data_IF_714261060234
#
_entry.id   IF_714261060234
#
_cell.length_a   1.000
_cell.length_b   1.000
_cell.length_c   1.000
_cell.angle_alpha   90.00
_cell.angle_beta   90.00
_cell.angle_gamma   90.00
#
_symmetry.space_group_name_H-M   'P 1'
#
loop_
_entity.id
_entity.type
_entity.pdbx_description
1 polymer ?
#
# COMPACT_ATOMS: atom_id res chain seq x y z
N UNK A 1 -20.26 14.67 -19.20
CA UNK A 1 -21.17 13.59 -17.85
C UNK A 1 -21.89 12.53 -18.46
N UNK A 2 -21.64 12.04 -19.74
CA UNK A 2 -22.45 11.05 -20.11
C UNK A 2 -22.25 9.42 -19.37
N UNK A 3 -20.80 9.35 -18.70
CA UNK A 3 -20.95 8.23 -18.24
C UNK A 3 -21.68 8.17 -16.45
N UNK A 4 -21.22 9.17 -15.82
CA UNK A 4 -21.89 9.33 -14.52
C UNK A 4 -23.09 9.52 -14.92
N UNK A 5 -23.96 10.19 -15.70
CA UNK A 5 -25.30 9.87 -15.72
C UNK A 5 -25.65 8.78 -16.07
N UNK A 6 -25.32 7.70 -16.89
CA UNK A 6 -25.54 6.25 -16.93
C UNK A 6 -25.57 5.41 -15.53
N UNK A 7 -24.39 5.79 -14.65
CA UNK A 7 -24.41 5.25 -13.30
C UNK A 7 -25.27 5.30 -12.43
N UNK A 8 -25.75 7.16 -12.20
CA UNK A 8 -26.40 7.26 -11.42
C UNK A 8 -27.85 6.87 -11.93
N UNK A 9 -28.33 6.47 -13.41
CA UNK A 9 -29.74 5.78 -13.63
C UNK A 9 -29.64 4.40 -13.35
N UNK A 10 -28.42 3.87 -13.13
CA UNK A 10 -28.14 2.35 -12.87
C UNK A 10 -28.41 2.58 -11.42
N UNK A 11 -27.99 3.40 -10.99
CA UNK A 11 -27.80 3.49 -9.15
C UNK A 11 -29.16 3.55 -8.82
N UNK A 12 -29.90 4.66 -9.31
CA UNK A 12 -31.31 4.53 -8.87
C UNK A 12 -32.33 3.16 -9.41
N UNK A 13 -32.22 3.10 -10.29
CA UNK A 13 -32.65 1.85 -10.65
C UNK A 13 -32.95 0.38 -9.75
N UNK A 14 -31.54 0.42 -9.24
CA UNK A 14 -30.88 -0.68 -7.95
C UNK A 14 -31.72 -0.38 -7.05
N UNK A 15 -31.65 1.03 -7.05
CA UNK A 15 -32.45 1.74 -5.14
C UNK A 15 -33.70 1.41 -5.17
N UNK A 16 -34.26 1.50 -6.46
CA UNK A 16 -36.21 1.53 -6.78
C UNK A 16 -36.44 0.30 -6.19
N UNK A 17 -36.02 -0.82 -7.25
CA UNK A 17 -35.70 -2.54 -7.05
C UNK A 17 -35.59 -2.94 -5.37
N UNK A 18 -34.65 -2.41 -5.02
CA UNK A 18 -34.21 -2.46 -3.29
C UNK A 18 -35.37 -2.19 -2.16
N UNK A 19 -35.95 -1.11 -2.61
CA UNK A 19 -36.83 -1.06 -1.55
C UNK A 19 -38.12 -1.51 -2.07
N UNK A 20 -38.39 -1.24 -3.06
CA UNK A 20 -39.60 -2.46 -3.38
C UNK A 20 -39.79 -3.34 -2.84
N UNK A 21 -38.55 -4.09 -3.19
CA UNK A 21 -38.45 -5.53 -2.62
C UNK A 21 -38.55 -5.66 -1.01
N UNK A 22 -38.11 -4.41 -0.16
CA UNK A 22 -38.12 -3.87 1.03
C UNK A 22 -39.40 -3.65 1.91
N UNK A 23 -40.64 -3.49 0.75
CA UNK A 23 -42.01 -2.91 0.87
C UNK A 23 -41.63 -1.51 1.70
N UNK A 24 -40.89 -0.42 1.01
CA UNK A 24 -40.86 1.13 1.51
C UNK A 24 -41.88 1.49 0.57
N UNK A 25 -42.97 2.03 1.26
CA UNK A 25 -43.79 3.14 0.42
C UNK A 25 -43.36 4.00 -0.52
N UNK A 26 -44.38 4.13 -1.72
CA UNK A 26 -44.03 4.20 -2.96
C UNK A 26 -43.80 5.85 -3.25
N UNK A 27 -44.47 6.34 -2.10
CA UNK A 27 -43.80 7.74 -1.52
C UNK A 27 -42.80 8.35 -1.38
N UNK A 28 -42.05 7.80 -0.82
CA UNK A 28 -40.64 7.49 0.02
C UNK A 28 -40.01 7.39 -1.41
N UNK A 29 -40.06 6.72 -2.17
CA UNK A 29 -39.36 6.08 -2.73
C UNK A 29 -39.09 7.02 -4.13
N UNK A 30 -39.79 7.86 -4.56
CA UNK A 30 -40.10 8.59 -5.85
C UNK A 30 -39.12 10.28 -5.24
N UNK A 31 -39.04 10.15 -4.11
CA UNK A 31 -38.12 11.18 -3.70
C UNK A 31 -36.55 11.18 -3.02
N UNK A 32 -36.53 9.61 -3.38
CA UNK A 32 -35.09 8.98 -3.35
C UNK A 32 -34.42 9.44 -4.76
N UNK A 33 -35.20 8.64 -5.56
CA UNK A 33 -34.88 8.44 -7.45
C UNK A 33 -34.33 10.29 -8.12
N UNK A 34 -34.72 11.21 -7.32
CA UNK A 34 -34.66 12.32 -7.75
C UNK A 34 -34.17 13.41 -7.19
N UNK A 35 -33.00 12.47 -6.12
CA UNK A 35 -32.34 12.96 -5.41
C UNK A 35 -30.61 13.03 -5.89
N UNK A 36 -30.29 11.52 -6.02
CA UNK A 36 -29.12 11.87 -7.31
C UNK A 36 -29.26 12.59 -8.30
N UNK A 37 -27.61 13.71 -8.25
CA UNK A 37 -27.73 14.66 -9.41
C UNK A 37 -26.52 14.61 -9.84
N UNK A 38 -26.28 14.45 -11.54
CA UNK A 38 -24.93 14.27 -12.05
C UNK A 38 -24.34 15.70 -11.74
N UNK A 39 -24.77 16.83 -11.41
CA UNK A 39 -24.01 18.10 -11.28
C UNK A 39 -23.19 17.73 -9.56
N UNK A 40 -23.37 17.20 -8.92
CA UNK A 40 -23.02 17.02 -7.79
C UNK A 40 -22.08 15.92 -7.28
N UNK A 41 -21.05 16.37 -6.74
CA UNK A 41 -19.69 15.63 -6.53
C UNK A 41 -20.09 14.39 -5.78
N UNK A 42 -19.66 13.14 -6.92
CA UNK A 42 -20.05 11.76 -6.39
C UNK A 42 -19.07 10.98 -5.95
N UNK A 43 -18.93 10.67 -4.30
CA UNK A 43 -17.47 9.72 -4.18
C UNK A 43 -18.05 8.40 -3.84
N UNK A 44 -17.89 7.44 -5.10
CA UNK A 44 -17.87 6.07 -4.54
C UNK A 44 -16.74 5.87 -3.47
N UNK A 45 -17.51 4.72 -2.66
CA UNK A 45 -17.18 3.60 -1.58
C UNK A 45 -17.39 2.16 -1.81
N UNK A 46 -16.66 1.38 -2.47
CA UNK A 46 -17.67 0.09 -2.56
C UNK A 46 -16.58 -1.37 -2.60
N UNK A 47 -16.45 -1.75 -1.59
CA UNK A 47 -16.13 -3.33 -1.56
C UNK A 47 -16.28 -4.24 -0.54
N UNK A 48 -15.82 -5.61 0.11
CA UNK A 48 -16.19 -6.16 0.88
C UNK A 48 -16.57 -5.74 1.97
N UNK A 49 -17.53 -5.17 3.14
CA UNK A 49 -17.85 -4.97 4.25
C UNK A 49 -17.06 -5.60 5.14
N UNK A 50 -15.95 -5.44 5.57
CA UNK A 50 -14.56 -5.94 6.66
C UNK A 50 -14.53 -5.15 7.58
N UNK A 51 -13.93 -5.38 9.08
CA UNK A 51 -13.79 -4.24 9.80
C UNK A 51 -12.56 -3.70 9.81
N UNK A 52 -11.68 -3.88 9.01
CA UNK A 52 -10.46 -2.96 8.88
C UNK A 52 -10.49 -2.21 7.78
N UNK A 53 -11.55 -2.18 7.01
CA UNK A 53 -12.00 -1.06 5.58
C UNK A 53 -12.43 -0.45 6.33
N UNK A 54 -12.68 0.18 7.50
CA UNK A 54 -13.38 1.24 8.02
C UNK A 54 -14.48 2.31 7.28
N UNK A 55 -15.80 1.12 6.98
CA UNK A 55 -16.50 1.76 5.90
C UNK A 55 -17.37 3.12 7.14
N UNK A 56 -17.02 2.71 8.34
CA UNK A 56 -17.90 4.00 9.17
C UNK A 56 -16.57 5.11 9.36
N UNK A 57 -15.84 5.09 9.10
CA UNK A 57 -14.79 5.95 9.87
C UNK A 57 -15.32 7.64 9.09
N UNK A 58 -15.80 7.99 7.92
CA UNK A 58 -16.46 9.05 7.43
C UNK A 58 -17.69 9.87 8.24
N UNK A 59 -18.27 8.74 8.89
CA UNK A 59 -19.23 9.22 9.78
C UNK A 59 -18.99 9.25 11.85
N UNK A 60 -17.79 9.65 11.81
CA UNK A 60 -17.36 9.45 13.18
C UNK A 60 -18.19 11.16 13.38
N UNK A 61 -17.67 12.55 12.89
CA UNK A 61 -18.61 13.53 13.13
C UNK A 61 -19.68 13.60 12.25
N UNK A 62 -20.75 12.96 12.36
CA UNK A 62 -22.05 13.37 11.85
C UNK A 62 -22.40 14.84 11.49
N UNK A 63 -22.23 15.53 12.24
CA UNK A 63 -22.69 17.10 12.40
C UNK A 63 -21.91 17.79 11.35
N UNK A 64 -20.38 17.26 11.21
CA UNK A 64 -19.68 17.92 10.24
C UNK A 64 -19.89 17.20 9.18
N UNK A 65 -20.00 16.01 8.72
CA UNK A 65 -20.25 15.62 7.83
C UNK A 65 -21.35 15.95 6.83
N UNK A 66 -22.48 16.17 7.81
CA UNK A 66 -23.70 16.89 7.44
C UNK A 66 -23.75 18.33 7.17
N UNK A 67 -22.92 18.90 7.38
CA UNK A 67 -22.35 20.17 6.39
C UNK A 67 -21.65 20.23 5.44
N UNK A 68 -20.86 18.71 5.43
CA UNK A 68 -20.18 18.95 3.77
C UNK A 68 -20.73 18.49 3.11
N UNK A 69 -21.75 17.69 3.13
CA UNK A 69 -22.84 16.89 2.25
C UNK A 69 -23.58 17.68 1.73
N UNK A 70 -24.29 18.56 2.51
CA UNK A 70 -25.62 19.64 2.28
C UNK A 70 -24.64 20.91 2.06
N UNK A 71 -23.44 21.15 1.88
CA UNK A 71 -23.35 22.48 1.34
C UNK A 71 -23.84 23.31 0.34
N UNK A 72 -24.50 24.64 0.48
CA UNK A 72 -24.89 25.08 -0.75
C UNK A 72 -24.31 25.36 -2.08
N UNK A 73 -23.19 25.40 -2.09
CA UNK A 73 -22.85 25.76 -3.29
C UNK A 73 -21.39 24.76 -3.70
N UNK A 74 -20.65 24.13 -2.77
CA UNK A 74 -20.28 22.88 -2.43
C UNK A 74 -20.55 21.30 -2.54
N UNK A 75 -21.81 21.30 -3.13
CA UNK A 75 -22.45 19.71 -2.05
C UNK A 75 -21.82 18.50 -2.33
N UNK A 76 -22.19 17.48 -1.77
CA UNK A 76 -21.22 16.05 -1.72
C UNK A 76 -22.14 14.86 -1.84
N UNK A 77 -22.62 13.93 -2.53
CA UNK A 77 -23.16 13.13 -2.41
C UNK A 77 -22.10 11.73 -2.48
N UNK A 78 -22.64 10.77 -1.19
CA UNK A 78 -21.76 9.13 -0.96
C UNK A 78 -22.42 8.26 -1.62
N UNK A 79 -22.16 7.54 -2.51
CA UNK A 79 -22.55 6.01 -3.04
C UNK A 79 -21.70 4.87 -2.81
N UNK A 80 -22.54 4.48 -1.44
CA UNK A 80 -21.94 2.98 -0.50
C UNK A 80 -22.37 1.54 -1.63
N UNK A 81 -21.14 1.24 -1.73
CA UNK A 81 -22.07 -0.13 -2.57
C UNK A 81 -21.14 -1.53 -1.25
N UNK A 82 -21.75 -2.49 -1.15
CA UNK A 82 -20.86 -4.04 -0.79
C UNK A 82 -21.51 -4.67 -0.13
N UNK A 83 -20.82 -5.92 -0.15
CA UNK A 83 -21.63 -7.05 0.07
C UNK A 83 -20.67 -7.83 1.74
N UNK A 84 -21.08 -8.55 2.66
CA UNK A 84 -20.72 -9.48 3.92
C UNK A 84 -21.04 -10.32 3.92
N UNK A 85 -19.54 -11.12 4.33
CA UNK A 85 -19.59 -12.62 3.70
C UNK A 85 -21.20 -13.28 4.87
N UNK A 86 -21.55 -14.39 4.56
CA UNK A 86 -22.79 -14.39 5.56
C UNK A 86 -22.33 -15.38 6.99
N UNK A 87 -21.60 -15.21 7.10
CA UNK A 87 -20.55 -15.82 8.39
C UNK A 87 -20.11 -14.56 9.29
N UNK A 88 -20.18 -13.25 8.73
CA UNK A 88 -19.40 -12.19 8.72
C UNK A 88 -20.48 -11.37 9.62
N UNK A 89 -20.49 -11.31 10.78
CA UNK A 89 -21.85 -10.62 11.61
C UNK A 89 -21.41 -8.77 11.76
N UNK A 90 -19.96 -9.17 11.73
CA UNK A 90 -19.55 -7.49 11.71
C UNK A 90 -19.60 -6.54 10.61
N UNK A 91 -19.59 -7.46 9.22
CA UNK A 91 -19.98 -6.89 8.14
C UNK A 91 -20.99 -6.49 8.05
N UNK A 92 -22.19 -7.41 8.27
CA UNK A 92 -23.67 -7.11 8.24
C UNK A 92 -24.08 -6.37 9.00
N UNK A 93 -23.63 -5.76 10.55
CA UNK A 93 -23.38 -4.88 11.15
C UNK A 93 -23.25 -3.27 10.42
N UNK A 94 -21.95 -3.38 9.86
CA UNK A 94 -21.78 -2.31 8.92
C UNK A 94 -22.89 -2.10 8.38
N UNK A 95 -23.33 -3.33 7.73
CA UNK A 95 -24.43 -2.86 6.27
C UNK A 95 -25.51 -2.24 6.80
N UNK A 96 -26.03 -2.64 7.80
CA UNK A 96 -27.27 -2.07 8.69
C UNK A 96 -27.25 -0.98 9.21
N UNK A 97 -26.14 -0.64 9.70
CA UNK A 97 -25.47 0.70 10.36
C UNK A 97 -25.27 1.93 9.35
N UNK A 98 -24.61 1.14 8.28
CA UNK A 98 -24.13 2.86 7.40
C UNK A 98 -26.59 2.79 6.04
N UNK A 99 -26.96 1.66 5.95
CA UNK A 99 -28.42 1.52 5.60
C UNK A 99 -29.36 2.78 6.51
N UNK A 100 -29.11 2.26 7.99
CA UNK A 100 -29.92 3.07 8.94
C UNK A 100 -29.75 4.65 8.95
N UNK A 101 -27.98 5.19 8.86
CA UNK A 101 -27.51 6.29 8.53
C UNK A 101 -27.67 7.05 7.15
N UNK A 102 -28.16 6.28 6.14
CA UNK A 102 -28.57 7.02 4.80
C UNK A 102 -29.84 7.35 5.53
N UNK A 103 -30.62 6.88 6.02
CA UNK A 103 -32.09 6.98 5.79
C UNK A 103 -32.42 8.48 7.22
N UNK A 104 -31.55 8.92 8.31
CA UNK A 104 -30.86 9.68 8.90
C UNK A 104 -31.25 11.36 7.83
N UNK A 105 -31.90 11.90 9.10
CA UNK A 105 -32.21 13.29 8.91
C UNK A 105 -30.89 14.13 8.46
N UNK A 106 -30.53 14.57 7.15
CA UNK A 106 -29.52 15.62 7.00
C UNK A 106 -28.51 14.60 5.90
N UNK A 107 -28.48 12.96 6.38
CA UNK A 107 -28.18 12.39 5.51
C UNK A 107 -28.94 12.01 4.46
N UNK A 108 -29.95 12.02 4.48
CA UNK A 108 -31.10 11.40 3.37
C UNK A 108 -30.76 12.10 2.70
N UNK A 109 -30.90 11.93 0.92
CA UNK A 109 -30.54 12.23 -0.17
C UNK A 109 -28.93 12.78 -0.69
N UNK A 110 -28.35 12.85 -0.24
CA UNK A 110 -26.73 12.61 -0.07
C UNK A 110 -25.72 11.22 0.24
N UNK A 111 -26.33 10.60 1.06
CA UNK A 111 -25.94 9.07 1.77
C UNK A 111 -26.50 7.62 0.31
N UNK A 112 -26.15 7.58 0.01
CA UNK A 112 -26.70 6.46 -0.81
C UNK A 112 -26.27 4.94 -0.70
N UNK A 113 -26.73 3.80 -0.45
CA UNK A 113 -26.42 2.44 -0.48
C UNK A 113 -27.19 1.62 -1.20
N UNK A 114 -26.29 0.80 -2.10
CA UNK A 114 -26.82 0.08 -3.29
C UNK A 114 -25.72 -1.43 -2.64
N UNK A 115 -27.08 -2.29 -2.50
CA UNK A 115 -27.20 -3.79 -2.49
C UNK A 115 -26.58 -4.52 -3.22
N UNK A 116 -25.47 -5.71 -2.76
CA UNK A 116 -25.33 -6.61 -3.92
C UNK A 116 -24.52 -6.46 -4.81
N UNK A 117 -23.08 -5.47 -4.28
CA UNK A 117 -22.37 -4.99 -5.34
C UNK A 117 -21.58 -6.44 -5.90
N UNK A 118 -21.39 -6.74 -7.28
CA UNK A 118 -21.48 -7.50 -7.90
C UNK A 118 -20.06 -6.76 -9.61
N UNK A 119 -19.83 -7.59 -10.05
CA UNK A 119 -19.51 -7.05 -11.39
C UNK A 119 -19.93 -5.90 -12.16
N UNK A 120 -21.30 -6.03 -12.07
CA UNK A 120 -22.40 -4.87 -12.85
C UNK A 120 -22.00 -3.68 -11.97
N UNK A 121 -22.42 -3.55 -11.03
CA UNK A 121 -21.94 -2.84 -10.06
C UNK A 121 -20.90 -1.98 -9.95
N UNK A 122 -19.51 -2.55 -9.72
CA UNK A 122 -18.40 -2.52 -9.80
C UNK A 122 -18.20 -1.89 -11.36
N UNK A 123 -18.48 -1.98 -12.29
CA UNK A 123 -18.47 -1.10 -13.77
C UNK A 123 -18.94 0.35 -13.55
N UNK A 124 -20.32 -0.17 -13.13
CA UNK A 124 -21.02 1.19 -13.31
C UNK A 124 -20.33 2.13 -12.67
N UNK A 125 -19.96 1.88 -10.75
CA UNK A 125 -19.29 3.07 -10.21
C UNK A 125 -18.11 3.37 -10.14
N UNK A 126 -17.01 2.42 -10.62
CA UNK A 126 -15.55 2.41 -11.25
C UNK A 126 -15.57 3.46 -12.16
N UNK A 127 -16.65 3.40 -13.15
CA UNK A 127 -16.45 4.26 -14.31
C UNK A 127 -17.36 5.75 -14.15
N UNK A 128 -18.42 5.82 -13.88
CA UNK A 128 -19.11 6.80 -13.25
C UNK A 128 -18.85 7.64 -11.93
N UNK A 129 -18.32 7.35 -11.00
CA UNK A 129 -17.96 8.44 -10.01
C UNK A 129 -16.38 9.24 -9.94
N UNK A 130 -16.86 10.32 -9.59
CA UNK A 130 -15.94 11.62 -9.85
C UNK A 130 -14.88 11.38 -8.57
N UNK A 131 -14.80 10.72 -7.55
CA UNK A 131 -13.92 10.09 -6.42
C UNK A 131 -14.60 9.16 -6.25
N UNK A 132 -12.86 8.27 -6.02
CA UNK A 132 -13.02 6.91 -5.03
C UNK A 132 -12.32 6.50 -3.77
N UNK A 133 -13.21 6.73 -2.42
CA UNK A 133 -13.19 7.03 -1.15
C UNK A 133 -12.14 5.39 -0.85
N UNK A 134 -11.05 5.62 -0.48
CA UNK A 134 -10.22 3.95 0.49
C UNK A 134 -9.49 4.38 1.82
N UNK A 135 -10.05 4.12 2.82
CA UNK A 135 -9.51 4.13 3.86
C UNK A 135 -9.11 2.94 4.54
N UNK A 136 -8.64 1.91 4.05
CA UNK A 136 -8.49 0.56 5.25
C UNK A 136 -7.37 1.01 6.39
N UNK A 137 -7.59 0.24 7.31
CA UNK A 137 -6.60 0.44 8.62
C UNK A 137 -5.03 0.30 8.06
N UNK A 138 -4.03 1.02 8.08
CA UNK A 138 -2.66 0.56 7.94
C UNK A 138 -2.23 -0.28 8.52
N UNK A 139 -0.82 -1.03 8.27
CA UNK A 139 -0.84 -1.59 7.15
C UNK A 139 -1.72 -2.60 7.00
N UNK A 140 -3.29 -2.42 6.51
CA UNK A 140 -3.73 -4.02 6.26
C UNK A 140 -3.68 -4.09 4.96
N UNK A 141 -3.83 -3.11 4.28
CA UNK A 141 -3.97 -2.96 2.70
C UNK A 141 -2.96 -3.65 2.06
N UNK A 142 -2.75 -5.23 1.86
CA UNK A 142 -1.95 -5.37 0.50
C UNK A 142 -1.94 -4.61 -0.89
N UNK A 143 -2.71 -4.59 -1.11
CA UNK A 143 -2.79 -3.46 -2.04
C UNK A 143 -3.82 -2.72 -2.43
N UNK A 144 -5.46 -3.47 -3.17
CA UNK A 144 -6.15 -2.67 -3.57
C UNK A 144 -6.59 -2.24 -4.80
N UNK A 145 -6.80 -3.35 -5.80
CA UNK A 145 -7.35 -3.06 -7.43
C UNK A 145 -7.90 -1.95 -7.35
N UNK A 146 -9.00 -1.42 -7.18
CA UNK A 146 -10.39 -1.04 -7.02
C UNK A 146 -9.70 0.62 -7.76
N UNK A 147 -8.98 1.12 -7.00
CA UNK A 147 -8.81 2.61 -6.91
C UNK A 147 -7.57 2.11 -8.26
N UNK A 148 -7.03 1.50 -9.30
CA UNK A 148 -5.90 1.04 -10.06
C UNK A 148 -7.37 1.46 -11.40
N UNK A 149 -8.79 0.65 -11.27
CA UNK A 149 -9.24 0.48 -11.89
C UNK A 149 -10.23 2.13 -12.34
N UNK A 150 -10.26 3.04 -11.11
CA UNK A 150 -10.94 4.15 -11.12
C UNK A 150 -9.77 5.45 -12.28
N UNK A 151 -8.50 4.93 -11.30
CA UNK A 151 -7.50 6.03 -12.39
C UNK A 151 -7.67 5.90 -13.88
N UNK A 152 -7.83 4.53 -14.40
CA UNK A 152 -7.90 4.46 -15.96
C UNK A 152 -9.29 5.05 -16.30
N UNK A 153 -10.37 5.16 -15.54
CA UNK A 153 -11.43 6.00 -16.40
C UNK A 153 -11.32 7.16 -16.22
N UNK A 154 -10.20 7.75 -15.24
CA UNK A 154 -10.49 9.59 -15.39
C UNK A 154 -10.56 9.65 -13.84
N UNK A 155 -11.43 8.80 -13.12
CA UNK A 155 -11.75 9.15 -12.19
C UNK A 155 -10.50 9.40 -10.44
N UNK A 156 -10.72 10.11 -9.63
CA UNK A 156 -9.77 10.35 -8.68
C UNK A 156 -9.94 9.36 -7.65
N UNK A 157 -8.68 9.61 -7.20
CA UNK A 157 -8.49 8.38 -5.93
C UNK A 157 -8.07 9.33 -4.31
N UNK A 158 -8.93 8.66 -3.86
CA UNK A 158 -9.03 9.83 -2.03
C UNK A 158 -8.32 8.93 -1.25
N UNK A 159 -7.62 8.62 -1.14
CA UNK A 159 -7.27 7.30 -0.36
C UNK A 159 -6.15 7.46 0.74
N UNK A 160 -6.03 6.92 2.08
CA UNK A 160 -4.78 6.39 2.95
C UNK A 160 -3.83 6.07 2.65
N UNK A 161 -2.61 6.60 2.46
CA UNK A 161 -1.52 5.87 2.37
C UNK A 161 -1.01 4.33 2.89
N UNK A 162 -1.74 3.57 1.81
CA UNK A 162 -1.50 1.95 2.52
C UNK A 162 -1.32 1.23 1.02
N UNK A 163 -1.17 -0.14 1.06
CA UNK A 163 -0.86 -1.07 -0.05
C UNK A 163 -0.78 -0.28 -1.23
N UNK A 164 -1.52 -0.48 -2.92
CA UNK A 164 -1.29 0.35 -3.92
C UNK A 164 -1.15 1.41 -3.85
N UNK A 165 -1.54 2.56 -3.11
CA UNK A 165 -1.62 4.11 -3.10
C UNK A 165 -0.32 4.65 -2.73
N UNK A 166 0.06 3.88 -2.06
CA UNK A 166 1.63 4.44 -1.69
C UNK A 166 2.89 4.14 -2.64
N UNK A 167 2.42 3.43 -3.59
CA UNK A 167 3.56 3.37 -5.10
C UNK A 167 3.04 4.43 -5.88
N UNK A 168 1.65 4.68 -6.10
CA UNK A 168 0.57 5.04 -7.15
C UNK A 168 0.69 6.85 -7.22
N UNK A 169 0.73 6.92 -5.54
CA UNK A 169 0.33 8.72 -5.44
C UNK A 169 1.59 9.31 -5.58
N UNK A 170 1.29 10.38 -6.47
CA UNK A 170 2.64 11.38 -6.78
C UNK A 170 2.53 12.89 -6.24
N UNK A 171 1.09 13.19 -5.49
CA UNK A 171 1.02 14.36 -5.26
C UNK A 171 0.13 15.03 -6.27
N UNK A 172 -0.32 14.66 -7.06
CA UNK A 172 -0.66 15.46 -8.34
C UNK A 172 -2.14 14.57 -9.05
N UNK A 173 -2.44 13.39 -8.81
CA UNK A 173 -2.69 12.30 -9.66
C UNK A 173 -4.37 12.43 -8.62
N UNK A 174 -4.26 12.34 -7.35
CA UNK A 174 -5.05 12.12 -6.83
C UNK A 174 -5.35 13.26 -5.13
N UNK A 175 -5.54 12.74 -3.73
CA UNK A 175 -5.79 12.72 -2.43
C UNK A 175 -5.10 11.81 -1.60
N UNK A 176 -4.47 12.11 -0.56
CA UNK A 176 -3.99 11.04 0.13
C UNK A 176 -4.45 11.79 1.55
N UNK A 177 -4.67 10.69 2.43
CA UNK A 177 -4.50 11.02 3.85
C UNK A 177 -3.87 10.47 4.63
N UNK A 178 -3.90 10.69 5.87
CA UNK A 178 -2.85 9.70 7.05
C UNK A 178 -0.90 9.26 6.51
N UNK A 179 -0.57 9.36 8.00
CA UNK A 179 1.02 9.72 7.66
C UNK A 179 1.41 7.96 8.32
N UNK A 180 2.72 8.00 8.54
CA UNK A 180 3.35 6.65 9.15
C UNK A 180 3.91 7.04 10.39
N UNK A 181 3.38 8.14 11.24
CA UNK A 181 3.24 8.11 12.74
C UNK A 181 2.92 6.76 13.42
N UNK A 182 3.44 6.86 14.95
CA UNK A 182 2.50 6.20 15.89
C UNK A 182 1.65 6.64 16.67
N UNK A 183 0.87 5.95 16.56
CA UNK A 183 -0.74 6.61 17.47
C UNK A 183 -0.75 5.68 18.58
N UNK A 184 -1.28 6.19 19.61
CA UNK A 184 -0.76 5.32 21.24
C UNK A 184 -2.02 4.72 21.19
N UNK A 185 -3.42 4.92 20.20
CA UNK A 185 -4.40 3.99 20.06
C UNK A 185 -4.94 3.87 18.47
N UNK A 186 -5.78 2.80 18.54
CA UNK A 186 -6.08 2.43 17.24
C UNK A 186 -7.39 3.93 17.26
N UNK A 187 -8.13 4.06 18.18
CA UNK A 187 -8.88 5.85 18.07
C UNK A 187 -8.69 6.51 18.09
N UNK A 188 -7.44 6.80 17.85
CA UNK A 188 -6.66 8.40 18.49
C UNK A 188 -6.15 8.48 16.80
N UNK A 189 -6.04 7.05 16.31
CA UNK A 189 -5.64 7.35 14.80
C UNK A 189 -6.82 7.46 14.09
N UNK A 190 -7.68 6.77 14.33
CA UNK A 190 -9.08 7.02 13.65
C UNK A 190 -10.25 8.21 13.53
N UNK A 191 -9.55 9.28 14.71
CA UNK A 191 -9.86 10.49 15.06
C UNK A 191 -8.97 10.97 14.27
N UNK A 192 -7.73 10.72 13.70
CA UNK A 192 -6.85 12.00 13.24
C UNK A 192 -7.30 11.50 11.38
N UNK A 193 -7.37 10.31 10.89
CA UNK A 193 -7.48 10.08 10.14
C UNK A 193 -8.81 10.76 9.31
N UNK A 194 -9.88 10.19 10.03
CA UNK A 194 -11.60 10.67 10.35
C UNK A 194 -10.99 12.65 9.71
N UNK A 195 -10.20 13.46 10.82
CA UNK A 195 -10.76 14.75 10.74
C UNK A 195 -9.86 15.33 8.81
N UNK A 196 -8.93 14.88 8.94
CA UNK A 196 -7.63 14.70 7.74
C UNK A 196 -9.07 14.34 6.41
N UNK A 197 -9.76 13.40 6.43
CA UNK A 197 -10.97 13.35 6.01
C UNK A 197 -11.73 14.58 5.85
N UNK A 198 -12.54 14.69 6.61
CA UNK A 198 -13.07 16.09 6.47
C UNK A 198 -12.36 17.37 5.83
N UNK A 199 -11.06 17.34 6.47
CA UNK A 199 -10.39 19.15 5.86
C UNK A 199 -9.89 19.05 4.37
N UNK A 200 -9.62 17.70 4.04
CA UNK A 200 -9.55 17.53 2.51
C UNK A 200 -10.81 17.68 1.76
N UNK A 201 -11.44 17.02 2.55
CA UNK A 201 -12.98 17.39 1.24
C UNK A 201 -13.48 18.50 1.88
N UNK A 202 -13.46 19.55 2.75
CA UNK A 202 -13.39 20.80 2.90
C UNK A 202 -12.80 21.84 1.57
N UNK A 203 -11.60 22.01 2.30
CA UNK A 203 -10.71 22.92 1.82
C UNK A 203 -10.13 22.83 0.30
N UNK A 204 -10.07 21.12 -0.26
CA UNK A 204 -9.00 20.58 -1.28
C UNK A 204 -10.16 20.29 -2.22
N UNK A 205 -10.71 19.11 -1.80
CA UNK A 205 -11.71 18.39 -3.12
C UNK A 205 -12.82 18.83 -3.53
N UNK A 206 -13.72 19.50 -2.68
CA UNK A 206 -14.92 20.13 -3.33
C UNK A 206 -14.56 21.66 -3.76
N UNK A 207 -13.69 22.12 -3.60
CA UNK A 207 -13.42 23.59 -4.20
C UNK A 207 -12.72 23.62 -5.42
N UNK A 208 -12.03 22.13 -5.60
CA UNK A 208 -11.21 21.98 -6.65
C UNK A 208 -12.17 21.43 -7.82
N UNK A 209 -12.98 20.36 -7.19
CA UNK A 209 -14.35 19.89 -8.11
C UNK A 209 -15.10 20.81 -8.28
N UNK A 210 -15.48 22.05 -8.05
CA UNK A 210 -16.43 23.05 -8.18
C UNK A 210 -16.20 24.63 -8.79
N UNK A 211 -14.89 24.36 -8.75
CA UNK A 211 -14.05 25.71 -9.78
C UNK A 211 -14.13 25.55 -11.31
N UNK A 212 -14.59 26.65 -11.65
CA UNK A 212 -15.05 26.35 -13.00
C UNK A 212 -14.35 27.96 -13.61
N UNK A 213 -13.17 27.79 -14.71
CA UNK A 213 -12.98 28.89 -15.56
C UNK A 213 -14.21 29.67 -15.92
N UNK A 214 -13.78 30.54 -16.98
CA UNK A 214 -14.29 31.57 -17.55
C UNK A 214 -15.21 31.09 -18.91
N UNK A 215 -15.01 29.51 -19.24
CA UNK A 215 -15.36 29.05 -20.10
C UNK A 215 -16.17 27.89 -19.83
N UNK A 216 -16.54 27.88 -18.75
CA UNK A 216 -17.42 27.00 -17.59
C UNK A 216 -16.68 25.61 -17.67
N UNK A 217 -15.60 25.26 -17.78
CA UNK A 217 -14.67 24.08 -17.72
C UNK A 217 -14.21 24.16 -16.17
N UNK A 218 -14.03 22.72 -15.43
CA UNK A 218 -13.20 22.75 -14.52
C UNK A 218 -12.19 22.35 -15.11
N UNK A 219 -10.92 22.97 -15.24
CA UNK A 219 -9.90 22.86 -15.87
C UNK A 219 -8.83 22.06 -15.21
N UNK A 220 -8.72 22.31 -13.73
CA UNK A 220 -7.62 22.03 -12.50
C UNK A 220 -8.31 20.93 -12.30
N UNK A 221 -9.59 20.18 -11.97
CA UNK A 221 -9.95 18.78 -12.44
C UNK A 221 -9.81 17.85 -13.31
N UNK A 222 -9.78 18.77 -14.52
CA UNK A 222 -9.33 17.75 -15.91
C UNK A 222 -8.25 17.68 -16.32
N UNK A 223 -7.14 18.40 -15.43
CA UNK A 223 -5.47 18.07 -15.36
C UNK A 223 -5.42 17.12 -14.17
N UNK A 224 -6.20 17.41 -12.79
CA UNK A 224 -5.72 15.68 -12.21
C UNK A 224 -6.49 14.52 -13.09
N UNK A 225 -7.60 14.66 -13.72
CA UNK A 225 -8.29 13.62 -14.55
C UNK A 225 -6.73 13.11 -14.97
N UNK A 226 -6.79 13.98 -15.81
CA UNK A 226 -5.01 13.36 -16.73
C UNK A 226 -4.02 12.82 -16.22
N UNK A 227 -3.61 13.53 -15.20
CA UNK A 227 -2.95 12.67 -14.26
C UNK A 227 -2.70 11.80 -13.72
N UNK A 228 -4.19 11.32 -13.14
CA UNK A 228 -4.76 9.90 -12.50
C UNK A 228 -4.12 9.11 -13.81
N UNK A 229 -4.83 8.88 -14.97
CA UNK A 229 -4.58 7.96 -16.33
C UNK A 229 -3.53 7.87 -16.32
N UNK A 230 -2.65 9.06 -16.81
CA UNK A 230 -0.88 9.45 -16.88
C UNK A 230 -0.37 8.64 -16.01
N UNK A 231 -0.06 8.68 -14.88
CA UNK A 231 0.66 7.70 -13.67
C UNK A 231 0.14 6.60 -13.54
N UNK A 232 -0.96 5.78 -13.52
CA UNK A 232 -1.68 4.97 -13.09
C UNK A 232 -2.01 4.15 -14.00
N UNK A 233 -2.13 4.20 -15.42
CA UNK A 233 -2.16 3.21 -16.67
C UNK A 233 -1.08 2.57 -16.83
N UNK A 234 0.45 3.26 -16.62
CA UNK A 234 1.82 2.18 -17.06
C UNK A 234 2.07 0.99 -16.01
N UNK A 235 1.86 1.84 -14.71
CA UNK A 235 2.47 0.74 -13.63
C UNK A 235 1.41 -0.18 -13.46
N UNK A 236 0.01 0.38 -13.24
CA UNK A 236 -0.64 -0.86 -12.89
C UNK A 236 -1.90 -1.70 -13.69
N UNK A 237 -0.84 -2.11 -14.56
CA UNK A 237 -1.94 -3.04 -15.56
C UNK A 237 -1.47 -4.60 -15.47
N UNK A 238 -1.94 -5.03 -15.82
CA UNK A 238 -1.51 -6.72 -15.71
C UNK A 238 -1.01 -7.18 -16.60
N UNK A 239 -0.50 -6.30 -17.86
CA UNK A 239 0.20 -7.14 -19.22
C UNK A 239 2.12 -7.08 -18.44
N UNK A 240 1.66 -5.74 -17.79
CA UNK A 240 3.17 -5.57 -17.05
C UNK A 240 3.40 -6.33 -15.72
N UNK A 241 2.21 -6.68 -14.85
CA UNK A 241 2.43 -7.79 -13.78
C UNK A 241 2.52 -9.17 -14.40
N UNK A 242 1.82 -9.61 -15.82
CA UNK A 242 1.96 -10.96 -15.82
C UNK A 242 3.81 -10.58 -16.70
N UNK A 243 3.95 -9.62 -17.10
CA UNK A 243 5.27 -9.88 -17.86
C UNK A 243 7.01 -9.54 -16.54
N UNK A 244 6.05 -9.24 -15.71
CA UNK A 244 6.87 -9.29 -14.48
C UNK A 244 6.91 -11.07 -13.90
N UNK A 245 5.75 -11.12 -13.58
CA UNK A 245 6.15 -12.81 -12.97
C UNK A 245 6.54 -13.94 -13.91
N UNK A 246 6.57 -13.64 -14.94
CA UNK A 246 7.13 -14.35 -16.30
C UNK A 246 8.47 -14.34 -16.54
N UNK A 247 9.37 -12.89 -16.31
CA UNK A 247 10.79 -12.78 -16.78
C UNK A 247 11.61 -13.42 -15.12
N UNK A 248 10.82 -12.77 -13.78
CA UNK A 248 11.01 -12.25 -12.45
C UNK A 248 10.94 -13.85 -12.17
N UNK A 249 10.48 -14.59 -12.18
CA UNK A 249 9.61 -15.69 -11.24
C UNK A 249 9.80 -16.88 -12.38
N UNK A 250 9.09 -17.17 -13.38
CA UNK A 250 8.67 -18.80 -14.09
C UNK A 250 9.62 -18.98 -14.34
N UNK A 251 10.45 -18.14 -15.42
CA UNK A 251 11.67 -18.52 -16.56
C UNK A 251 12.65 -18.86 -15.70
N UNK A 252 13.06 -17.79 -14.47
CA UNK A 252 14.60 -18.19 -13.80
C UNK A 252 14.17 -19.66 -13.35
N UNK A 253 12.96 -20.05 -12.35
CA UNK A 253 12.51 -21.53 -11.78
C UNK A 253 12.68 -22.57 -12.60
N UNK A 254 12.40 -22.19 -14.40
CA UNK A 254 12.02 -22.88 -15.41
C UNK A 254 13.57 -23.57 -15.91
N UNK A 255 14.40 -22.55 -15.83
CA UNK A 255 16.11 -23.14 -15.95
C UNK A 255 16.69 -23.19 -15.11
N UNK A 256 16.46 -22.46 -13.47
CA UNK A 256 17.07 -23.70 -12.76
C UNK A 256 17.03 -25.56 -12.67
N UNK A 257 14.92 -25.04 -12.96
CA UNK A 257 14.47 -26.51 -12.75
C UNK A 257 15.46 -27.97 -13.34
N UNK A 258 15.77 -27.10 -14.93
CA UNK A 258 16.25 -27.62 -16.31
C UNK A 258 17.47 -27.93 -15.45
N UNK A 259 18.41 -27.01 -15.08
CA UNK A 259 19.98 -27.32 -14.06
C UNK A 259 20.27 -28.21 -13.59
N UNK A 260 18.83 -28.19 -12.58
CA UNK A 260 19.11 -29.01 -11.42
C UNK A 260 18.55 -30.62 -11.93
N UNK A 261 17.82 -30.78 -13.51
CA UNK A 261 17.43 -32.15 -13.14
C UNK A 261 19.09 -32.75 -14.50
N UNK A 262 20.12 -32.57 -14.52
CA UNK A 262 20.94 -32.30 -15.72
C UNK A 262 21.97 -34.05 -14.45
N UNK A 263 22.56 -35.31 -15.15
CA UNK A 263 23.39 -35.40 -14.64
C UNK A 263 22.53 -36.79 -13.80
N UNK A 264 21.81 -36.98 -13.32
CA UNK A 264 20.80 -37.55 -12.57
C UNK A 264 20.62 -36.95 -11.58
N UNK A 265 20.50 -35.89 -11.61
CA UNK A 265 20.40 -34.72 -10.45
C UNK A 265 21.55 -34.66 -9.80
N UNK A 266 22.64 -34.62 -10.13
CA UNK A 266 23.67 -34.61 -9.28
C UNK A 266 23.87 -33.25 -8.55
N UNK A 267 23.65 -31.91 -9.49
CA UNK A 267 23.89 -30.80 -8.65
C UNK A 267 22.76 -30.36 -7.64
N UNK A 268 21.23 -31.00 -7.93
CA UNK A 268 20.26 -30.78 -6.85
C UNK A 268 20.86 -31.77 -5.52
N UNK A 269 21.24 -32.67 -6.02
CA UNK A 269 21.45 -33.67 -4.52
C UNK A 269 22.82 -33.30 -3.84
N UNK A 270 23.90 -32.35 -4.51
CA UNK A 270 24.56 -31.78 -3.66
C UNK A 270 24.54 -30.13 -2.85
N UNK A 271 23.34 -29.42 -4.01
CA UNK A 271 23.03 -28.49 -3.20
C UNK A 271 22.09 -28.45 -1.86
N UNK A 272 21.09 -29.86 -2.03
CA UNK A 272 20.56 -30.46 -0.65
C UNK A 272 20.96 -30.95 0.26
N UNK A 273 22.64 -31.49 0.01
CA UNK A 273 23.08 -31.53 1.43
C UNK A 273 23.88 -30.21 1.57
N UNK A 274 24.42 -29.54 0.87
CA UNK A 274 24.48 -27.96 0.89
C UNK A 274 23.67 -27.28 2.07
N UNK A 275 22.00 -27.45 2.06
CA UNK A 275 21.25 -26.98 2.58
C UNK A 275 21.29 -27.46 4.15
N UNK A 276 21.49 -28.70 4.18
CA UNK A 276 20.86 -29.50 5.24
C UNK A 276 22.39 -28.87 6.34
N UNK A 277 23.45 -29.08 5.48
CA UNK A 277 24.94 -28.87 6.38
C UNK A 277 24.40 -26.85 6.54
N UNK A 278 23.97 -26.02 5.93
CA UNK A 278 23.99 -24.88 6.47
C UNK A 278 22.88 -25.03 7.40
N UNK A 279 21.83 -25.44 7.40
CA UNK A 279 21.10 -25.46 8.70
C UNK A 279 20.91 -25.74 9.76
N UNK A 280 22.11 -26.70 10.36
CA UNK A 280 22.56 -27.70 10.93
C UNK A 280 23.95 -26.94 11.29
N UNK A 281 24.46 -26.17 10.89
CA UNK A 281 25.49 -24.96 11.21
C UNK A 281 25.24 -23.47 11.64
N UNK A 282 24.02 -23.50 11.11
CA UNK A 282 23.88 -21.49 10.87
C UNK A 282 23.54 -20.82 12.45
N UNK A 283 23.61 -21.80 13.57
CA UNK A 283 23.63 -21.36 14.46
C UNK A 283 25.19 -20.34 15.08
N UNK A 284 25.84 -21.39 14.81
CA UNK A 284 27.36 -20.89 14.97
C UNK A 284 27.97 -19.64 14.71
N UNK A 285 27.59 -19.18 13.56
CA UNK A 285 27.23 -18.10 12.85
C UNK A 285 26.98 -16.62 13.91
N UNK A 286 28.28 -15.86 13.85
CA UNK A 286 27.91 -14.44 14.59
C UNK A 286 28.55 -13.61 14.05
N UNK A 287 28.40 -12.46 14.39
CA UNK A 287 28.47 -10.67 13.81
C UNK A 287 29.25 -10.12 15.05
N UNK A 288 30.40 -9.74 15.00
CA UNK A 288 30.74 -9.12 15.89
C UNK A 288 31.59 -7.68 15.11
N UNK A 289 31.57 -5.99 15.87
CA UNK A 289 32.34 -4.90 15.20
C UNK A 289 33.38 -5.05 15.56
N UNK A 290 34.73 -4.87 14.90
CA UNK A 290 36.12 -4.49 15.65
C UNK A 290 36.41 -3.10 15.30
N UNK A 291 35.76 -2.18 14.96
CA UNK A 291 36.26 -0.81 14.58
C UNK A 291 35.52 0.69 14.69
N UNK A 292 34.32 0.04 14.60
CA UNK A 292 32.87 1.50 15.16
C UNK A 292 32.34 0.90 16.34
N UNK A 293 31.62 2.01 17.33
CA UNK A 293 30.42 2.43 17.67
C UNK A 293 29.22 2.59 16.41
N UNK A 294 28.11 1.44 16.83
CA UNK A 294 27.08 1.35 15.83
C UNK A 294 25.74 3.12 16.20
N UNK A 295 26.41 3.52 16.98
CA UNK A 295 25.58 4.62 17.72
C UNK A 295 25.97 6.24 17.15
N UNK A 296 26.87 6.00 16.41
CA UNK A 296 27.66 7.65 15.77
C UNK A 296 26.72 7.77 14.69
N UNK A 297 26.31 8.81 14.61
CA UNK A 297 25.56 9.54 13.43
C UNK A 297 27.04 9.90 12.69
N UNK A 298 26.93 9.07 11.30
CA UNK A 298 27.86 9.51 9.96
C UNK A 298 27.67 10.36 9.32
N UNK A 299 28.01 11.57 9.42
CA UNK A 299 27.90 12.46 8.52
C UNK A 299 28.67 12.26 7.37
N UNK A 300 27.87 11.94 6.19
CA UNK A 300 29.32 11.39 4.81
C UNK A 300 29.37 12.43 4.12
N UNK A 301 30.40 13.22 3.96
CA UNK A 301 30.63 14.53 2.81
C UNK A 301 30.53 13.22 1.52
N UNK A 302 30.45 14.21 0.38
CA UNK A 302 30.23 13.55 -0.88
C UNK A 302 31.92 13.28 -1.42
N UNK A 303 32.28 12.07 -1.97
CA UNK A 303 33.22 11.46 -2.04
C UNK A 303 34.73 10.84 -0.69
N UNK A 304 33.87 10.89 0.39
CA UNK A 304 34.90 10.33 1.30
C UNK A 304 34.65 8.78 1.53
N UNK A 305 35.37 7.86 1.30
CA UNK A 305 35.19 6.41 1.75
C UNK A 305 35.04 6.17 2.93
N UNK A 306 33.46 5.55 2.72
CA UNK A 306 33.46 4.78 4.31
C UNK A 306 34.27 3.63 4.61
N UNK A 307 35.15 3.46 5.34
CA UNK A 307 36.05 1.87 5.45
C UNK A 307 34.83 1.40 6.81
N UNK A 308 34.35 0.14 6.17
CA UNK A 308 33.78 -0.69 7.41
C UNK A 308 34.30 -1.91 7.41
N UNK A 309 34.45 -2.31 8.93
CA UNK A 309 35.30 -3.40 8.95
C UNK A 309 34.29 -4.49 10.00
N UNK A 310 34.23 -6.15 9.99
CA UNK A 310 33.59 -6.58 11.09
C UNK A 310 34.42 -7.96 11.03
N UNK A 311 34.08 -8.82 12.32
CA UNK A 311 34.81 -10.04 12.39
C UNK A 311 33.38 -10.69 12.41
N UNK A 312 33.67 -11.66 11.99
CA UNK A 312 32.51 -12.47 11.25
C UNK A 312 32.76 -13.80 11.81
N UNK A 313 32.17 -14.57 12.83
CA UNK A 313 32.66 -16.23 13.37
C UNK A 313 31.74 -16.73 12.39
N UNK A 314 32.30 -18.10 11.45
CA UNK A 314 31.13 -18.64 10.50
C UNK A 314 32.02 -20.07 11.35
N UNK A 315 32.43 -20.38 12.18
CA UNK A 315 32.64 -21.85 12.45
C UNK A 315 33.72 -23.06 11.27
N UNK A 316 32.64 -23.76 11.08
CA UNK A 316 33.56 -25.00 10.25
C UNK A 316 32.48 -24.60 9.07
N UNK A 317 32.01 -23.62 8.06
CA UNK A 317 31.07 -23.33 6.98
C UNK A 317 32.32 -22.63 6.53
N UNK A 318 32.38 -23.34 4.92
CA UNK A 318 33.30 -22.78 4.43
C UNK A 318 33.28 -21.32 4.29
N UNK A 319 34.35 -20.11 4.42
CA UNK A 319 33.81 -18.74 3.40
C UNK A 319 33.69 -18.49 2.46
N UNK A 320 33.29 -19.35 1.35
CA UNK A 320 32.80 -19.30 0.10
C UNK A 320 31.36 -19.32 -0.03
N UNK A 321 30.70 -20.33 1.55
CA UNK A 321 29.12 -20.48 1.34
C UNK A 321 28.52 -19.41 1.97
N UNK A 322 29.11 -18.23 2.74
CA UNK A 322 28.91 -17.21 3.16
C UNK A 322 28.53 -15.66 2.02
N UNK A 323 27.63 -14.77 2.65
CA UNK A 323 27.72 -13.56 1.96
C UNK A 323 27.75 -12.59 3.16
N UNK A 324 28.79 -11.82 3.31
CA UNK A 324 28.87 -10.74 4.37
C UNK A 324 28.52 -9.11 3.88
N UNK A 325 27.48 -8.49 3.87
CA UNK A 325 26.83 -7.56 3.36
C UNK A 325 26.50 -6.63 4.10
N UNK A 326 26.77 -5.18 3.98
CA UNK A 326 26.61 -3.75 5.03
C UNK A 326 25.06 -3.69 4.33
N UNK A 327 24.15 -3.81 5.07
CA UNK A 327 22.50 -2.93 5.13
C UNK A 327 22.95 -1.65 5.12
N UNK A 328 22.91 -0.75 4.59
CA UNK A 328 23.25 0.97 4.56
C UNK A 328 21.65 1.47 4.11
N UNK A 329 21.03 2.35 5.00
CA UNK A 329 19.43 3.03 5.15
C UNK A 329 20.10 4.37 5.60
N UNK A 330 19.25 5.58 4.77
CA UNK A 330 19.07 6.65 4.76
C UNK A 330 18.43 6.67 6.37
N UNK A 331 18.61 7.67 7.10
CA UNK A 331 17.82 8.16 8.62
C UNK A 331 16.26 9.18 7.60
N UNK A 332 15.15 8.49 8.03
CA UNK A 332 13.99 9.56 7.83
C UNK A 332 14.17 10.64 7.81
N UNK A 333 14.27 11.74 6.90
CA UNK A 333 13.77 12.79 6.80
C UNK A 333 12.10 13.41 6.54
N UNK A 334 11.28 12.28 6.00
CA UNK A 334 9.99 12.48 5.40
C UNK A 334 9.36 11.23 5.82
N UNK A 335 7.66 11.33 5.29
CA UNK A 335 7.01 9.93 5.23
C UNK A 335 6.61 9.23 4.52
N UNK A 336 7.43 10.13 3.39
CA UNK A 336 6.58 9.47 1.60
C UNK A 336 7.61 9.29 1.06
N UNK A 337 8.72 9.22 1.42
CA UNK A 337 9.73 8.24 0.81
C UNK A 337 9.73 6.69 1.08
N UNK A 338 9.95 5.59 -0.17
CA UNK A 338 10.08 4.13 0.32
C UNK A 338 12.00 4.31 1.23
N UNK A 339 12.11 3.54 1.79
CA UNK A 339 13.03 3.17 2.50
C UNK A 339 14.76 2.89 1.58
N UNK A 340 15.33 4.18 1.01
CA UNK A 340 16.44 3.88 0.36
C UNK A 340 16.96 3.06 0.88
N UNK A 341 17.90 2.42 0.39
CA UNK A 341 18.71 1.31 0.66
C UNK A 341 19.93 0.40 -0.11
N UNK A 342 20.99 0.44 0.41
CA UNK A 342 22.22 0.03 -0.34
C UNK A 342 22.82 -1.41 0.20
N UNK A 343 22.87 -2.19 -0.30
CA UNK A 343 23.22 -3.37 0.16
C UNK A 343 24.99 -3.32 -0.15
N UNK A 344 25.86 -3.43 0.39
CA UNK A 344 27.04 -3.43 -0.41
C UNK A 344 28.07 -4.85 0.43
N UNK A 345 28.46 -5.24 -0.51
CA UNK A 345 29.59 -6.57 -0.32
C UNK A 345 30.32 -6.52 0.36
N UNK A 346 30.80 -7.14 1.47
CA UNK A 346 32.14 -7.24 1.99
C UNK A 346 33.03 -8.04 1.54
N UNK A 347 33.98 -7.55 1.70
CA UNK A 347 35.65 -8.37 1.18
C UNK A 347 36.45 -9.27 2.06
N UNK A 348 36.48 -9.98 2.09
CA UNK A 348 37.06 -11.16 3.33
C UNK A 348 38.91 -11.02 3.05
N UNK A 349 39.02 -10.29 4.22
CA UNK A 349 40.59 -9.79 4.29
C UNK A 349 41.89 -10.47 4.74
N UNK A 350 41.19 -11.13 6.03
CA UNK A 350 42.11 -11.94 6.85
C UNK A 350 41.16 -12.83 7.70
N UNK A 351 41.88 -14.41 7.98
CA UNK A 351 41.18 -15.12 8.46
C UNK A 351 41.80 -15.18 10.12
N UNK A 352 40.95 -15.03 11.18
CA UNK A 352 41.27 -15.81 12.37
C UNK A 352 41.70 -16.64 13.09
N UNK A 353 41.48 -17.06 14.65
CA UNK A 353 41.41 -18.25 14.96
C UNK A 353 40.11 -18.74 15.06
N UNK A 354 39.71 -19.74 15.33
CA UNK A 354 38.09 -20.40 15.82
C UNK A 354 37.40 -20.22 14.79
N UNK A 355 37.34 -20.33 13.17
CA UNK A 355 36.80 -20.09 12.61
C UNK A 355 36.44 -18.46 11.93
N UNK A 356 36.75 -17.61 12.61
CA UNK A 356 36.55 -16.14 12.42
C UNK A 356 37.49 -15.49 11.28
N UNK A 357 36.51 -14.59 10.50
CA UNK A 357 36.97 -13.72 9.42
C UNK A 357 37.15 -12.07 9.38
N UNK A 358 37.68 -11.21 9.56
CA UNK A 358 37.71 -10.20 8.90
C UNK A 358 37.23 -9.63 7.73
N UNK A 359 36.03 -9.34 7.61
CA UNK A 359 35.36 -8.58 6.38
C UNK A 359 35.72 -7.18 6.28
N UNK A 360 35.59 -6.84 4.97
CA UNK A 360 36.07 -4.97 4.50
C UNK A 360 35.25 -4.75 3.84
N UNK A 361 34.60 -3.28 4.05
CA UNK A 361 33.83 -2.56 2.53
C UNK A 361 34.48 -1.45 2.76
N UNK A 362 34.72 -1.05 1.50
CA UNK A 362 34.63 0.57 1.10
C UNK A 362 33.38 1.15 0.70
N UNK A 363 32.77 2.32 1.43
CA UNK A 363 31.19 2.07 1.02
C UNK A 363 31.39 4.07 0.27
N UNK A 364 30.79 4.69 -0.77
CA UNK A 364 30.88 5.59 -1.06
C UNK A 364 29.35 5.88 -1.86
N UNK A 365 28.47 6.43 -0.71
CA UNK A 365 27.23 6.73 -0.55
C UNK A 365 26.96 7.42 -2.17
N UNK A 366 25.78 7.04 -2.55
CA UNK A 366 24.67 7.39 -3.96
C UNK A 366 24.75 9.36 -3.80
N UNK A 367 24.52 9.54 -3.20
CA UNK A 367 24.03 10.69 -1.92
C UNK A 367 23.76 11.12 -1.10
N UNK A 368 24.05 12.21 -0.97
CA UNK A 368 24.15 13.11 0.63
C UNK A 368 23.24 13.14 1.75
N UNK A 369 23.19 12.37 2.48
CA UNK A 369 21.92 12.42 4.03
C UNK A 369 22.89 11.92 4.90
N UNK A 370 22.13 11.99 6.14
CA UNK A 370 22.33 11.08 7.04
C UNK A 370 21.85 9.79 7.19
N UNK A 371 22.92 8.76 7.73
CA UNK A 371 22.85 7.37 7.08
C UNK A 371 23.15 6.74 8.23
N UNK A 372 22.47 5.45 8.28
CA UNK A 372 23.12 4.62 9.30
C UNK A 372 23.17 2.93 8.67
N UNK A 373 23.76 1.97 9.90
CA UNK A 373 23.78 1.09 8.76
C UNK A 373 23.99 -0.06 10.31
N UNK A 374 24.17 -1.49 8.99
CA UNK A 374 24.13 -2.64 10.16
C UNK A 374 24.78 -3.94 9.13
N UNK A 375 25.22 -5.19 9.49
CA UNK A 375 25.56 -6.12 8.97
C UNK A 375 25.01 -7.03 8.97
N UNK A 376 25.12 -8.21 7.84
CA UNK A 376 24.35 -9.23 7.53
C UNK A 376 24.91 -10.20 7.06
N UNK A 377 24.70 -11.30 7.18
CA UNK A 377 25.33 -12.81 6.90
C UNK A 377 24.90 -13.54 6.35
N UNK A 378 24.28 -14.07 5.33
CA UNK A 378 23.60 -14.70 4.66
C UNK A 378 24.58 -15.72 3.73
N UNK A 379 23.77 -17.46 3.82
CA UNK A 379 24.36 -18.38 2.87
C UNK A 379 24.13 -18.12 1.24
N UNK A 380 25.51 -18.66 1.15
CA UNK A 380 25.46 -18.20 -0.25
C UNK A 380 26.16 -19.56 -1.34
N UNK A 381 25.22 -19.80 -2.49
CA UNK A 381 25.62 -21.01 -3.11
C UNK A 381 25.51 -20.65 -4.74
N UNK A 382 26.67 -20.99 -5.60
CA UNK A 382 26.07 -20.22 -6.66
C UNK A 382 24.78 -21.19 -7.36
N UNK A 383 24.18 -22.48 -7.42
CA UNK A 383 23.35 -22.93 -7.22
C UNK A 383 22.07 -22.56 -6.92
N UNK A 384 22.03 -21.26 -5.72
CA UNK A 384 20.80 -20.67 -5.01
C UNK A 384 20.01 -20.05 -6.34
N UNK A 385 18.89 -20.44 -5.99
CA UNK A 385 17.78 -19.74 -6.99
C UNK A 385 17.51 -18.44 -6.37
N UNK A 386 17.18 -18.30 -5.28
CA UNK A 386 17.18 -16.93 -4.57
C UNK A 386 18.11 -16.96 -3.12
N UNK A 387 18.42 -15.30 -2.58
CA UNK A 387 19.68 -15.42 -1.56
C UNK A 387 18.63 -15.83 -0.46
N UNK A 388 17.42 -15.73 -0.36
CA UNK A 388 16.66 -16.13 0.52
C UNK A 388 16.09 -17.57 0.80
N UNK A 389 16.57 -18.13 0.28
CA UNK A 389 15.77 -19.62 0.08
C UNK A 389 15.74 -20.01 1.72
N UNK A 390 16.76 -20.09 2.13
CA UNK A 390 16.69 -20.76 3.30
C UNK A 390 16.23 -19.63 4.82
N UNK A 391 16.10 -18.94 4.25
CA UNK A 391 15.49 -18.12 5.36
C UNK A 391 16.27 -17.82 6.30
N UNK A 392 17.49 -18.13 6.27
CA UNK A 392 18.70 -18.30 7.36
C UNK A 392 18.98 -16.58 6.79
N UNK A 393 19.66 -15.83 8.05
CA UNK A 393 19.91 -14.83 8.19
C UNK A 393 20.75 -14.19 9.69
N UNK A 394 21.96 -13.76 9.65
CA UNK A 394 22.48 -13.31 10.65
C UNK A 394 22.85 -11.84 10.72
N UNK A 395 21.99 -11.16 11.62
CA UNK A 395 22.47 -9.64 11.94
C UNK A 395 23.67 -9.53 13.13
N UNK A 396 24.05 -7.78 12.78
CA UNK A 396 24.94 -7.60 13.90
C UNK A 396 23.88 -7.60 14.71
N UNK A 397 24.22 -8.15 16.04
CA UNK A 397 22.90 -7.96 17.55
C UNK A 397 23.55 -6.59 17.94
N UNK A 398 22.66 -5.79 18.17
CA UNK A 398 22.99 -4.97 18.62
C UNK A 398 23.33 -5.36 20.62
N UNK A 399 23.95 -4.94 21.35
CA UNK A 399 24.33 -5.28 22.74
C UNK A 399 22.96 -4.98 22.83
N UNK A 400 21.98 -5.64 24.38
CA UNK A 400 21.09 -5.65 24.41
C UNK A 400 21.21 -4.37 25.85
N UNK A 401 20.99 -2.77 25.55
CA UNK A 401 20.89 -1.99 26.77
C UNK A 401 19.95 -2.53 27.62
N UNK A 402 19.74 -3.56 28.94
CA UNK A 402 18.88 -3.00 30.27
C UNK A 402 19.44 -1.79 30.36
N UNK A 403 18.52 -1.26 30.01
CA UNK A 403 18.24 0.06 30.66
C UNK A 403 17.04 -0.08 30.72
#
# INVERSE_FOLDING_TARGET
NSVKQIMLNHVRERIRSQNLRNKVGTLHLHRLEDMLDPNILTIGFARRFATYKRAMLIFRDKERLKRILNNPERPVQLVFSGKAHPKDMGGQELIRFVSALAAEEGFRGRVFFVENYDMSVARDLISGVDVWLNNPRRPQEASGTSGQKVGLNGGINFSVLDGWWVEGYNGKNGFAFGDREDYRSLEELDNWDSEAIYDIMENDLAPLYYKRGADGLPTDWIKMMKHSIASVMPNFNTHRMVKDYVNQLYQPAIRQGEKYSQDSYQLAKEYAAWCEKMQQQWMNVHVELTDMNLNEEIVLQYNDPLKIRAKIKIGEIDPADVKVQVYLFKERTDALHNDEFELVDMNRKKQLEDGAYVYEAAITPSNSGNYRFTIRVLPFNKSMPNPVELGLIRWLEQPQFHG
#
